data_IF_134806162081
#
_entry.id   IF_134806162081
#
_cell.length_a   1.000
_cell.length_b   1.000
_cell.length_c   1.000
_cell.angle_alpha   90.00
_cell.angle_beta   90.00
_cell.angle_gamma   90.00
#
_symmetry.space_group_name_H-M   'P 1'
#
loop_
_entity.id
_entity.type
_entity.pdbx_description
1 polymer ?
#
# COMPACT_ATOMS: atom_id res chain seq x y z
N UNK A 1 4.15 -7.82 24.64
CA UNK A 1 4.23 -8.74 24.44
C UNK A 1 2.92 -9.29 23.41
N UNK A 2 3.27 -10.14 21.94
CA UNK A 2 1.96 -10.53 21.52
C UNK A 2 1.14 -11.22 21.73
N UNK A 3 0.37 -10.35 22.06
CA UNK A 3 -1.55 -10.80 22.55
C UNK A 3 -2.13 -11.29 21.19
N UNK A 4 -2.35 -12.04 20.65
CA UNK A 4 -2.94 -12.10 19.55
C UNK A 4 -3.84 -12.56 20.30
N UNK A 5 -5.17 -12.41 19.05
CA UNK A 5 -6.66 -13.02 19.88
C UNK A 5 -7.81 -11.83 20.22
N UNK A 6 -7.27 -10.26 20.27
CA UNK A 6 -8.67 -9.41 20.16
C UNK A 6 -9.30 -8.76 18.88
N UNK A 7 -8.72 -9.46 18.03
CA UNK A 7 -8.13 -8.41 16.96
C UNK A 7 -8.93 -8.97 15.29
N UNK A 8 -9.72 -9.71 15.13
CA UNK A 8 -9.83 -10.61 13.79
C UNK A 8 -10.89 -9.62 13.38
N UNK A 9 -12.17 -8.91 13.77
CA UNK A 9 -12.44 -7.51 12.86
C UNK A 9 -11.45 -6.98 13.00
N UNK A 10 -10.97 -6.26 13.49
CA UNK A 10 -9.50 -5.04 13.13
C UNK A 10 -8.72 -5.56 12.56
N UNK A 11 -8.69 -6.91 11.85
CA UNK A 11 -7.30 -6.86 10.83
C UNK A 11 -7.78 -6.34 9.58
N UNK A 12 -8.89 -6.95 9.31
CA UNK A 12 -9.85 -7.12 7.58
C UNK A 12 -10.01 -5.50 7.95
N UNK A 13 -10.54 -4.67 8.86
CA UNK A 13 -10.97 -3.56 8.74
C UNK A 13 -9.32 -2.62 8.57
N UNK A 14 -9.24 -2.88 9.26
CA UNK A 14 -7.42 -2.06 9.07
C UNK A 14 -6.81 -2.07 7.63
N UNK A 15 -6.74 -3.96 7.03
CA UNK A 15 -6.41 -3.82 5.61
C UNK A 15 -7.46 -3.05 4.84
N UNK A 16 -8.95 -2.73 5.03
CA UNK A 16 -9.72 -2.46 4.17
C UNK A 16 -9.54 -0.78 4.53
N UNK A 17 -9.00 -0.24 5.14
CA UNK A 17 -8.49 1.07 5.69
C UNK A 17 -7.43 1.31 4.25
N UNK A 18 -6.51 0.37 4.77
CA UNK A 18 -5.19 0.73 4.63
C UNK A 18 -5.29 1.07 2.57
N UNK A 19 -6.01 -0.41 2.42
CA UNK A 19 -6.02 -0.19 0.59
C UNK A 19 -7.17 0.75 0.26
N UNK A 20 -8.23 1.99 1.20
CA UNK A 20 -8.73 2.98 0.50
C UNK A 20 -8.17 3.84 0.42
N UNK A 21 -7.09 4.00 1.49
CA UNK A 21 -6.47 5.07 1.89
C UNK A 21 -5.26 4.90 0.67
N UNK A 22 -4.56 3.71 0.14
CA UNK A 22 -3.88 3.58 -1.25
C UNK A 22 -4.29 4.08 -2.48
N UNK A 23 -5.70 3.30 -2.55
CA UNK A 23 -6.48 4.36 -3.42
C UNK A 23 -6.90 5.87 -3.45
N UNK A 24 -6.92 6.77 -2.73
CA UNK A 24 -7.10 7.48 -2.86
C UNK A 24 -6.03 8.34 -2.76
N UNK A 25 -4.77 8.06 -2.68
CA UNK A 25 -3.66 8.60 -2.66
C UNK A 25 -3.03 8.18 -3.99
N UNK A 26 -3.55 7.24 -4.88
CA UNK A 26 -3.47 7.15 -6.35
C UNK A 26 -4.30 7.97 -7.56
N UNK A 27 -5.64 8.55 -6.36
CA UNK A 27 -6.84 9.23 -7.40
C UNK A 27 -6.40 10.88 -6.81
N UNK A 28 -7.47 11.11 -5.89
CA UNK A 28 -7.55 12.44 -5.32
C UNK A 28 -7.24 12.02 -3.95
N UNK A 29 -6.33 12.52 -3.27
CA UNK A 29 -6.02 12.53 -1.73
C UNK A 29 -6.80 13.41 -1.27
N UNK A 30 -7.31 12.92 0.13
CA UNK A 30 -7.90 13.43 1.37
C UNK A 30 -6.53 14.33 2.44
N UNK A 31 -6.93 15.50 2.66
CA UNK A 31 -6.27 15.32 4.22
C UNK A 31 -6.12 14.52 5.56
N UNK A 32 -4.99 14.25 5.77
CA UNK A 32 -4.79 13.70 7.06
C UNK A 32 -5.31 12.19 7.12
N UNK A 33 -5.03 11.41 6.05
CA UNK A 33 -5.16 9.67 5.70
C UNK A 33 -4.79 8.76 7.14
N UNK A 34 -3.61 9.32 7.80
CA UNK A 34 -3.47 8.91 9.02
C UNK A 34 -3.27 9.73 10.10
N UNK A 35 -4.43 9.06 11.28
CA UNK A 35 -4.36 9.61 12.42
C UNK A 35 -3.24 9.87 13.12
N UNK A 36 -2.36 8.99 13.53
CA UNK A 36 -1.13 9.19 14.14
C UNK A 36 0.34 7.85 13.40
N UNK A 37 1.35 7.97 14.04
CA UNK A 37 2.40 7.34 13.83
C UNK A 37 2.19 5.93 13.48
N UNK A 38 1.20 4.95 14.29
CA UNK A 38 0.96 3.67 14.43
C UNK A 38 -0.02 3.01 12.88
N UNK A 39 -0.86 4.34 12.72
CA UNK A 39 -1.62 4.19 11.38
C UNK A 39 -0.79 4.14 10.02
N UNK A 40 0.30 4.65 10.38
CA UNK A 40 0.96 4.92 9.19
C UNK A 40 1.92 3.79 9.02
N UNK A 41 2.49 3.33 9.91
CA UNK A 41 3.10 2.42 10.05
C UNK A 41 2.35 1.01 9.55
N UNK A 42 1.22 1.07 10.13
CA UNK A 42 -0.15 -0.22 9.70
C UNK A 42 -0.02 -0.18 8.38
N UNK A 43 0.03 1.16 7.69
CA UNK A 43 -0.85 1.63 6.55
C UNK A 43 0.72 0.74 5.84
N UNK A 44 1.73 1.09 5.88
CA UNK A 44 2.89 0.54 5.31
C UNK A 44 3.05 -0.72 5.16
N UNK A 45 2.78 -1.42 6.42
CA UNK A 45 2.71 -3.25 6.16
C UNK A 45 1.53 -3.63 5.19
N UNK A 46 0.46 -3.21 5.42
CA UNK A 46 -1.01 -3.02 4.34
C UNK A 46 -0.23 -3.21 3.30
N UNK A 47 0.45 -1.98 2.68
CA UNK A 47 0.94 -1.35 1.40
C UNK A 47 1.53 -2.54 1.13
N UNK A 48 2.74 -2.88 1.88
CA UNK A 48 3.56 -4.17 1.47
C UNK A 48 3.24 -5.57 0.62
N UNK A 49 1.86 -5.81 1.48
CA UNK A 49 0.99 -6.84 1.41
C UNK A 49 0.20 -7.06 0.30
N UNK A 50 -0.33 -5.70 -0.28
CA UNK A 50 -0.96 -5.25 -1.71
C UNK A 50 -0.40 -5.60 -2.82
N UNK A 51 1.14 -4.68 -2.23
CA UNK A 51 2.32 -4.32 -3.39
C UNK A 51 2.68 -5.64 -3.86
N UNK A 52 3.12 -6.86 -3.18
CA UNK A 52 3.21 -8.19 -3.30
C UNK A 52 2.15 -8.73 -4.13
N UNK A 53 0.46 -8.44 -3.61
CA UNK A 53 -0.18 -9.59 -4.65
C UNK A 53 -0.43 -8.71 -6.11
N UNK A 54 0.14 -7.38 -5.76
CA UNK A 54 0.09 -6.76 -7.58
C UNK A 54 1.21 -7.11 -8.23
N UNK A 55 2.27 -7.35 -7.47
CA UNK A 55 3.65 -7.91 -8.65
C UNK A 55 3.51 -9.56 -8.57
N UNK A 56 2.70 -10.18 -7.63
CA UNK A 56 2.93 -11.40 -8.00
C UNK A 56 1.55 -11.37 -9.40
N UNK A 57 0.29 -10.71 -9.25
CA UNK A 57 -0.56 -11.14 -10.30
C UNK A 57 0.42 -10.43 -11.60
N UNK A 58 0.70 -9.74 -11.80
CA UNK A 58 1.18 -8.65 -12.96
C UNK A 58 2.39 -9.74 -13.40
N UNK A 59 3.31 -10.89 -12.46
CA UNK A 59 3.96 -11.71 -12.87
C UNK A 59 3.44 -12.98 -13.34
N UNK A 60 2.97 -13.46 -12.96
CA UNK A 60 2.14 -14.58 -12.89
C UNK A 60 0.07 -14.52 -14.20
N UNK A 61 -0.22 -13.75 -13.69
CA UNK A 61 -1.25 -13.80 -14.01
C UNK A 61 -2.69 -14.55 -12.91
N UNK A 62 -2.49 -15.14 -12.26
CA UNK A 62 -2.65 -15.92 -11.36
C UNK A 62 -3.21 -15.43 -10.36
N UNK A 63 -4.96 -15.51 -9.80
CA UNK A 63 -5.44 -14.84 -8.59
C UNK A 63 -5.41 -16.03 -7.32
N UNK A 64 -4.98 -17.62 -7.76
CA UNK A 64 -4.50 -18.50 -7.07
C UNK A 64 -3.62 -18.22 -5.74
N UNK A 65 -2.55 -16.96 -6.27
CA UNK A 65 -1.37 -17.14 -5.17
C UNK A 65 -1.94 -15.94 -4.90
N UNK A 66 -2.85 -15.15 -4.98
CA UNK A 66 -3.31 -13.67 -4.29
C UNK A 66 -3.17 -14.31 -2.63
N UNK A 67 -2.29 -13.23 -1.77
CA UNK A 67 -2.97 -13.41 -0.28
C UNK A 67 -4.55 -12.87 -0.15
N UNK A 68 -4.94 -11.59 -0.55
CA UNK A 68 -6.12 -10.60 -0.75
C UNK A 68 -6.97 -11.11 -1.64
N UNK A 69 -7.11 -12.77 -1.52
CA UNK A 69 -8.43 -12.89 -3.30
C UNK A 69 -9.88 -12.26 -3.22
N UNK A 70 -10.07 -11.39 -2.14
CA UNK A 70 -11.10 -10.82 -2.25
C UNK A 70 -11.12 -9.26 -2.57
N UNK A 71 -9.92 -9.25 -2.80
CA UNK A 71 -9.74 -7.62 -3.48
C UNK A 71 -8.92 -8.21 -4.86
N UNK A 72 -9.03 -9.02 -5.25
CA UNK A 72 -8.67 -9.67 -7.08
C UNK A 72 -8.73 -8.25 -7.80
N UNK A 73 -10.06 -8.11 -8.17
CA UNK A 73 -10.60 -7.12 -8.75
C UNK A 73 -9.71 -5.71 -8.76
N UNK A 74 -9.65 -5.22 -7.44
CA UNK A 74 -8.56 -4.09 -7.00
C UNK A 74 -7.10 -4.33 -8.00
N UNK A 75 -6.79 -5.62 -7.50
CA UNK A 75 -5.25 -6.14 -7.29
C UNK A 75 -4.97 -6.05 -9.06
N UNK A 76 -5.56 -6.49 -10.14
CA UNK A 76 -5.79 -6.72 -11.41
C UNK A 76 -5.58 -5.05 -12.18
N UNK A 77 -6.99 -4.53 -11.77
CA UNK A 77 -7.15 -2.76 -12.16
C UNK A 77 -5.54 -2.21 -11.75
N UNK A 78 -4.64 -2.32 -10.96
CA UNK A 78 -3.56 -2.08 -10.14
C UNK A 78 -2.71 -2.14 -11.03
N UNK A 79 -2.52 -3.73 -11.58
CA UNK A 79 -0.98 -4.10 -11.88
C UNK A 79 -1.25 -4.00 -14.05
N UNK A 80 -2.58 -3.99 -13.95
CA UNK A 80 -2.26 -3.38 -16.30
C UNK A 80 -1.62 -1.73 -15.97
N UNK A 81 -1.60 -0.66 -14.82
CA UNK A 81 -1.12 0.21 -15.29
C UNK A 81 0.48 0.67 -15.02
N UNK A 82 1.26 -0.85 -14.82
CA UNK A 82 2.03 -0.68 -14.17
C UNK A 82 2.97 -1.12 -14.50
N UNK A 83 4.33 -1.09 -15.10
CA UNK A 83 5.73 -2.56 -14.70
C UNK A 83 5.74 -3.23 -13.60
N UNK A 84 6.21 -4.34 -14.10
CA UNK A 84 6.77 -5.05 -13.04
C UNK A 84 7.52 -4.75 -11.94
N UNK A 85 8.75 -4.03 -12.65
CA UNK A 85 9.75 -3.48 -11.98
C UNK A 85 9.26 -1.97 -11.31
N UNK A 86 8.58 -1.43 -11.71
CA UNK A 86 8.12 -0.36 -10.91
C UNK A 86 7.45 -0.73 -9.64
N UNK A 87 6.59 -1.70 -9.47
CA UNK A 87 6.19 -2.08 -8.52
C UNK A 87 6.50 -2.37 -7.58
N UNK A 88 7.73 -3.29 -8.26
CA UNK A 88 9.32 -3.72 -7.16
C UNK A 88 9.92 -2.86 -6.42
N UNK A 89 9.97 -1.95 -8.03
CA UNK A 89 10.80 -0.61 -7.12
C UNK A 89 10.21 0.27 -6.25
N UNK A 90 8.67 0.54 -5.85
CA UNK A 90 7.57 1.23 -5.16
C UNK A 90 7.91 0.53 -4.06
N UNK A 91 7.52 -0.59 -3.75
CA UNK A 91 7.81 -2.02 -2.60
C UNK A 91 9.13 -1.31 -1.97
N UNK A 92 10.47 -1.20 -2.32
CA UNK A 92 11.79 -1.36 -1.92
C UNK A 92 11.48 0.53 -1.20
N UNK A 93 11.02 1.71 -2.52
CA UNK A 93 10.84 2.73 -1.53
C UNK A 93 9.96 2.75 -0.09
N UNK A 94 9.05 2.14 -0.42
CA UNK A 94 7.76 2.29 0.85
C UNK A 94 8.50 1.69 2.21
N UNK A 95 9.41 0.56 1.88
CA UNK A 95 9.78 -0.17 2.86
C UNK A 95 11.28 0.20 3.57
N UNK A 96 12.48 1.25 2.87
CA UNK A 96 13.15 2.43 3.54
C UNK A 96 12.41 3.89 4.27
N UNK A 97 11.13 3.74 3.38
CA UNK A 97 10.39 4.85 4.35
C UNK A 97 9.73 4.41 5.74
N UNK A 98 9.33 3.25 5.73
CA UNK A 98 9.00 2.84 7.14
C UNK A 98 9.92 2.93 7.79
N UNK A 99 11.19 2.30 7.21
CA UNK A 99 12.63 1.83 8.20
C UNK A 99 12.78 3.43 9.03
N UNK A 100 12.64 4.37 8.25
CA UNK A 100 13.13 5.53 8.55
C UNK A 100 11.95 6.67 9.84
N UNK A 101 11.11 6.05 9.50
CA UNK A 101 9.90 6.76 10.48
C UNK A 101 10.32 6.36 12.30
N UNK A 102 10.99 5.80 12.85
CA UNK A 102 11.96 5.81 14.08
C UNK A 102 12.96 6.80 14.05
N UNK A 103 13.16 8.01 12.78
CA UNK A 103 13.92 8.94 13.20
C UNK A 103 13.04 10.03 12.87
N UNK A 104 12.12 10.26 13.93
CA UNK A 104 10.74 11.36 13.79
C UNK A 104 10.68 11.74 12.85
N UNK A 105 10.01 11.30 11.59
CA UNK A 105 9.64 11.36 10.57
C UNK A 105 8.37 12.75 10.60
N UNK A 106 8.20 13.79 10.22
CA UNK A 106 7.29 14.56 9.80
C UNK A 106 6.35 14.01 8.54
N UNK A 107 4.89 13.55 9.50
CA UNK A 107 3.75 12.88 9.08
C UNK A 107 3.38 13.50 7.69
N UNK A 108 3.21 14.91 7.82
CA UNK A 108 2.60 15.39 5.84
C UNK A 108 3.76 15.10 4.85
N UNK A 109 5.17 15.60 5.63
CA UNK A 109 6.40 15.32 4.56
C UNK A 109 6.08 13.92 3.95
N UNK A 110 6.09 12.70 5.04
CA UNK A 110 5.87 11.44 4.16
C UNK A 110 4.71 11.30 3.47
N UNK A 111 3.56 12.00 3.99
CA UNK A 111 2.24 11.42 3.37
C UNK A 111 2.52 11.77 1.83
N UNK A 112 3.21 13.22 1.88
CA UNK A 112 3.41 13.64 0.23
C UNK A 112 3.94 13.07 -0.59
N UNK A 113 5.51 12.52 -0.30
CA UNK A 113 6.30 11.89 -0.78
C UNK A 113 5.90 10.75 -1.01
N UNK A 114 4.85 9.64 -0.36
CA UNK A 114 4.37 8.50 -0.68
C UNK A 114 3.82 8.53 -1.58
N UNK A 115 2.48 9.60 -1.24
CA UNK A 115 1.29 9.46 -2.62
C UNK A 115 2.43 10.22 -3.92
N UNK A 116 3.41 10.84 -4.12
CA UNK A 116 4.48 11.24 -4.96
C UNK A 116 4.81 9.97 -5.71
N UNK A 117 5.12 9.05 -4.64
CA UNK A 117 5.93 7.80 -5.21
C UNK A 117 4.91 6.76 -5.84
N UNK A 118 3.67 6.80 -5.35
CA UNK A 118 2.54 5.65 -5.42
C UNK A 118 1.82 6.35 -7.16
N UNK A 119 1.57 7.65 -7.54
CA UNK A 119 1.27 8.37 -8.26
C UNK A 119 2.63 7.91 -9.56
N UNK A 120 3.60 8.35 -9.10
CA UNK A 120 5.00 7.95 -10.36
C UNK A 120 4.49 6.52 -11.13
N UNK A 121 5.03 5.43 -9.77
CA UNK A 121 5.03 4.38 -9.94
C UNK A 121 4.07 3.43 -10.56
N UNK A 122 2.66 3.68 -10.21
CA UNK A 122 1.39 2.88 -10.85
C UNK A 122 0.53 3.70 -11.04
N UNK A 123 0.50 5.13 -10.79
CA UNK A 123 -0.70 5.89 -11.78
C UNK A 123 -0.55 5.25 -13.34
N UNK A 124 -1.90 5.50 -13.64
CA UNK A 124 -1.84 5.54 -15.30
C UNK A 124 -1.18 6.70 -15.86
N UNK A 125 -0.44 6.20 -16.55
CA UNK A 125 0.40 7.34 -17.36
C UNK A 125 -1.05 7.91 -18.42
N UNK A 126 -1.54 9.17 -18.49
CA UNK A 126 -1.53 10.05 -19.44
C UNK A 126 -0.47 9.80 -20.46
N UNK A 127 -0.42 8.68 -21.49
CA UNK A 127 0.24 8.11 -23.09
C UNK A 127 -0.88 8.00 -23.81
#
# INVERSE_FOLDING_TARGET
GRLGYALNENLIAQRDRSFNIFRQMLGSLEEDVWDNRDAMEEWFDWGQLLLRDIAVYKATGKTDFLINKDRADEIISVSEGAALKDILKLARELYNIKRKLNFNLNKQITLNYTNLLLKKMLGKGSR
#
